data_IF_137912379494
#
_entry.id   IF_137912379494
#
_cell.length_a   1.000
_cell.length_b   1.000
_cell.length_c   1.000
_cell.angle_alpha   90.00
_cell.angle_beta   90.00
_cell.angle_gamma   90.00
#
_symmetry.space_group_name_H-M   'P 1'
#
loop_
_entity.id
_entity.type
_entity.pdbx_description
1 polymer ?
#
# COMPACT_ATOMS: atom_id res chain seq x y z
N UNK A 1 12.29 9.95 -23.98
CA UNK A 1 11.90 8.57 -23.33
C UNK A 1 10.44 8.42 -22.50
N UNK A 2 9.68 7.94 -23.01
CA UNK A 2 8.23 7.53 -22.50
C UNK A 2 8.33 7.69 -20.84
N UNK A 3 7.69 8.32 -19.59
CA UNK A 3 8.07 8.04 -18.48
C UNK A 3 7.31 7.09 -18.31
N UNK A 4 7.63 6.01 -17.04
CA UNK A 4 6.96 4.92 -16.73
C UNK A 4 6.37 5.30 -15.12
N UNK A 5 5.06 5.27 -15.36
CA UNK A 5 4.31 4.96 -14.38
C UNK A 5 3.82 3.79 -14.04
N UNK A 6 4.02 3.52 -12.20
CA UNK A 6 3.03 2.03 -11.52
C UNK A 6 2.16 2.75 -10.70
N UNK A 7 0.97 1.71 -10.76
CA UNK A 7 -0.07 2.16 -10.07
C UNK A 7 0.46 1.21 -8.35
N UNK A 8 0.54 1.44 -7.36
CA UNK A 8 0.76 0.58 -6.44
C UNK A 8 -0.68 0.58 -5.42
N UNK A 9 -1.60 0.02 -5.79
CA UNK A 9 -3.10 0.39 -5.04
C UNK A 9 -3.48 -0.63 -3.89
N UNK A 10 -3.81 0.08 -3.29
CA UNK A 10 -3.84 -0.83 -1.79
C UNK A 10 -5.14 -0.20 -0.37
N UNK A 11 -5.40 -0.64 0.53
CA UNK A 11 -6.06 0.48 1.57
C UNK A 11 -5.18 1.09 2.50
N UNK A 12 -4.29 0.97 2.80
CA UNK A 12 -2.95 0.86 3.57
C UNK A 12 -3.88 1.56 4.74
N UNK A 13 -4.51 0.80 5.33
CA UNK A 13 -4.76 0.85 6.63
C UNK A 13 -4.42 0.18 8.26
N UNK A 14 -3.69 0.19 8.40
CA UNK A 14 -2.64 1.55 8.34
C UNK A 14 -1.58 1.11 7.13
N UNK A 15 -0.59 2.40 6.62
CA UNK A 15 0.25 2.44 5.92
C UNK A 15 1.59 1.72 6.80
N UNK A 16 2.17 0.15 6.41
CA UNK A 16 3.09 -0.49 6.99
C UNK A 16 4.54 -0.06 6.56
N UNK A 17 5.74 -0.59 7.09
CA UNK A 17 7.11 -0.86 6.90
C UNK A 17 7.09 -2.08 5.52
N UNK A 18 6.34 -2.73 5.64
CA UNK A 18 6.36 -3.64 3.98
C UNK A 18 5.41 -2.98 2.99
N UNK A 19 4.47 -1.89 3.24
CA UNK A 19 3.85 -0.99 1.68
C UNK A 19 5.24 -0.28 1.64
N UNK A 20 5.67 0.66 2.48
CA UNK A 20 6.90 1.21 2.03
C UNK A 20 8.15 0.94 1.39
N UNK A 21 8.28 -0.17 1.71
CA UNK A 21 9.42 -1.04 1.30
C UNK A 21 9.19 -1.89 -0.50
N UNK A 22 7.97 -2.06 -0.55
CA UNK A 22 7.44 -2.22 -1.83
C UNK A 22 7.47 -1.14 -2.75
N UNK A 23 6.72 0.11 -2.22
CA UNK A 23 7.32 1.59 -2.69
C UNK A 23 8.69 2.03 -3.39
N UNK A 24 9.28 1.69 -2.24
CA UNK A 24 11.09 1.73 -2.65
C UNK A 24 11.61 0.73 -3.94
N UNK A 25 11.14 -0.34 -3.66
CA UNK A 25 11.58 -1.19 -4.76
C UNK A 25 11.24 -1.03 -5.69
N UNK A 26 9.88 -0.10 -6.16
CA UNK A 26 8.91 0.15 -7.29
C UNK A 26 9.78 1.28 -7.75
N UNK A 27 10.97 2.10 -7.04
CA UNK A 27 10.83 3.25 -7.70
C UNK A 27 12.65 3.13 -8.27
N UNK A 28 12.94 1.80 -7.98
CA UNK A 28 13.98 1.63 -9.02
C UNK A 28 13.62 0.97 -10.42
N UNK A 29 12.46 0.70 -10.54
CA UNK A 29 12.01 0.19 -11.59
C UNK A 29 11.05 1.22 -12.49
N UNK A 30 10.40 2.19 -11.72
CA UNK A 30 9.81 2.71 -12.65
C UNK A 30 9.81 4.65 -12.29
N UNK A 31 10.02 5.57 -13.04
CA UNK A 31 10.11 6.89 -12.94
C UNK A 31 9.13 7.58 -11.97
N UNK A 32 7.67 6.98 -11.62
CA UNK A 32 6.73 7.94 -11.05
C UNK A 32 6.21 6.34 -10.71
N UNK A 33 5.81 6.56 -8.77
CA UNK A 33 4.49 5.63 -8.43
C UNK A 33 2.95 6.66 -8.03
N UNK A 34 2.47 6.13 -8.54
CA UNK A 34 0.80 6.53 -7.59
C UNK A 34 0.90 5.26 -6.84
N UNK A 35 0.59 6.30 -5.46
CA UNK A 35 0.15 5.21 -3.90
C UNK A 35 -1.14 5.92 -4.31
N UNK A 36 -2.62 4.36 -4.48
CA UNK A 36 -3.72 5.03 -4.97
C UNK A 36 -4.55 3.70 -3.83
N UNK A 37 -5.20 4.63 -3.30
CA UNK A 37 -5.84 4.23 -1.89
C UNK A 37 -6.97 4.15 -2.17
N UNK A 38 -7.73 2.58 -2.96
CA UNK A 38 -8.94 1.89 -2.87
C UNK A 38 -10.49 2.68 -2.03
N UNK A 39 -11.36 3.39 -2.15
CA UNK A 39 -12.11 3.30 -1.44
C UNK A 39 -13.54 2.76 -2.00
N UNK A 40 -13.59 1.83 -1.18
CA UNK A 40 -14.98 0.54 -1.15
C UNK A 40 -15.88 1.02 0.05
N UNK A 41 -16.83 1.33 -0.15
CA UNK A 41 -17.77 2.15 1.09
C UNK A 41 -18.56 0.71 1.72
N UNK A 42 -18.31 -0.72 1.17
CA UNK A 42 -18.90 -1.39 2.07
C UNK A 42 -17.90 -2.20 2.73
N UNK A 43 -16.12 -1.79 2.72
CA UNK A 43 -15.38 -2.22 3.67
C UNK A 43 -15.18 -1.46 4.66
N UNK A 44 -15.89 -1.90 5.78
CA UNK A 44 -15.02 -0.90 7.09
C UNK A 44 -13.58 -1.12 7.69
N UNK A 45 -13.00 0.49 7.14
CA UNK A 45 -11.92 0.66 7.32
C UNK A 45 -11.65 1.11 9.01
N UNK A 46 -10.23 0.65 9.47
CA UNK A 46 -9.94 1.03 11.01
C UNK A 46 -9.89 2.84 10.90
N UNK A 47 -9.02 3.33 9.64
CA UNK A 47 -8.93 4.93 9.66
C UNK A 47 -9.81 5.63 8.54
N UNK A 48 -10.00 6.67 8.83
CA UNK A 48 -11.08 7.27 7.48
C UNK A 48 -9.86 7.44 6.34
N UNK A 49 -10.13 7.99 5.37
CA UNK A 49 -9.44 8.18 4.41
C UNK A 49 -8.63 9.39 4.20
N UNK A 50 -8.94 10.06 4.73
CA UNK A 50 -8.32 11.49 5.31
C UNK A 50 -6.90 10.98 5.56
N UNK A 51 -6.78 10.32 6.69
CA UNK A 51 -6.23 9.72 7.82
C UNK A 51 -4.63 9.09 7.42
N UNK A 52 -5.32 7.95 6.49
CA UNK A 52 -4.76 7.15 5.34
C UNK A 52 -3.65 8.32 4.44
N UNK A 53 -3.99 8.65 3.61
CA UNK A 53 -3.79 10.24 2.65
C UNK A 53 -2.64 10.68 3.65
N UNK A 54 -2.89 10.80 4.82
CA UNK A 54 -1.86 11.35 5.50
C UNK A 54 -0.75 10.70 6.42
N UNK A 55 -1.30 9.31 6.30
CA UNK A 55 0.36 8.27 6.55
C UNK A 55 1.00 8.80 5.60
N UNK A 56 0.39 8.82 4.35
CA UNK A 56 1.48 8.38 3.19
C UNK A 56 2.03 9.30 2.95
N UNK A 57 1.34 10.76 3.19
CA UNK A 57 1.93 12.20 3.20
C UNK A 57 3.41 12.32 3.84
N UNK A 58 3.38 11.89 4.52
CA UNK A 58 4.02 12.29 5.98
C UNK A 58 5.05 11.30 5.24
N UNK A 59 5.00 9.81 4.97
CA UNK A 59 6.60 9.25 4.52
C UNK A 59 7.14 9.39 3.05
N UNK A 60 6.58 10.41 2.09
CA UNK A 60 6.98 10.53 1.18
C UNK A 60 6.86 11.76 0.48
N UNK A 61 6.67 13.25 1.80
CA UNK A 61 6.75 14.33 1.66
C UNK A 61 7.51 15.07 0.54
N UNK A 62 8.38 14.29 0.49
CA UNK A 62 9.54 15.12 -0.15
C UNK A 62 9.86 14.57 -1.49
N UNK A 63 9.25 13.50 -1.91
CA UNK A 63 9.57 12.43 -2.94
C UNK A 63 8.78 13.08 -4.62
N UNK A 64 9.23 13.88 -5.12
CA UNK A 64 8.59 14.06 -6.67
C UNK A 64 8.05 12.81 -7.36
N UNK A 65 8.54 11.94 -7.26
CA UNK A 65 8.53 10.91 -7.70
C UNK A 65 7.57 9.94 -7.35
N UNK A 66 6.85 10.28 -6.66
CA UNK A 66 5.37 10.04 -5.76
C UNK A 66 4.31 10.51 -5.77
N UNK A 67 3.00 10.42 -5.72
CA UNK A 67 1.94 10.65 -6.15
C UNK A 67 0.89 9.82 -5.29
N UNK A 68 -0.07 10.41 -4.29
CA UNK A 68 -1.30 9.88 -3.68
C UNK A 68 -2.48 10.60 -4.10
N UNK A 69 -3.54 9.44 -4.32
CA UNK A 69 -4.80 9.10 -5.14
C UNK A 69 -5.11 8.29 -4.36
N UNK A 70 -7.03 8.86 -4.51
CA UNK A 70 -7.94 7.84 -4.03
C UNK A 70 -8.40 7.62 -4.99
N UNK A 71 -9.55 6.22 -5.34
CA UNK A 71 -9.89 6.00 -6.36
C UNK A 71 -11.54 5.06 -6.03
N UNK A 72 -12.49 5.05 -6.73
CA UNK A 72 -13.41 4.06 -6.39
C UNK A 72 -13.34 3.60 -8.32
N UNK A 73 -13.98 2.42 -8.03
CA UNK A 73 -14.16 1.35 -9.35
C UNK A 73 -13.09 0.66 -9.62
N UNK A 74 -12.72 0.22 -11.16
CA UNK A 74 -12.06 -0.51 -11.31
C UNK A 74 -10.36 -0.39 -11.20
N UNK A 75 -9.80 -1.09 -10.71
CA UNK A 75 -7.81 -0.45 -10.66
C UNK A 75 -7.77 0.26 -12.13
N UNK A 76 -8.03 -0.99 -12.75
CA UNK A 76 -7.21 -0.71 -14.50
C UNK A 76 -8.04 0.45 -15.10
N UNK A 77 -9.13 0.58 -14.71
CA UNK A 77 -9.50 2.02 -15.37
C UNK A 77 -8.80 3.06 -14.60
N UNK A 78 -9.23 3.00 -13.10
CA UNK A 78 -7.84 4.30 -12.97
C UNK A 78 -6.19 3.97 -13.71
N UNK A 79 -5.84 3.14 -13.63
CA UNK A 79 -4.40 3.17 -14.57
C UNK A 79 -4.68 3.79 -15.81
N UNK A 80 -6.07 3.83 -16.49
CA UNK A 80 -5.86 4.39 -18.21
C UNK A 80 -6.11 5.32 -17.19
N UNK A 81 -7.14 6.19 -16.80
CA UNK A 81 -6.57 7.90 -16.62
C UNK A 81 -5.61 8.40 -16.09
N UNK A 82 -4.67 7.56 -15.41
CA UNK A 82 -3.68 8.40 -15.18
C UNK A 82 -2.37 8.05 -15.74
N UNK A 83 -2.76 7.57 -17.38
CA UNK A 83 -1.72 7.06 -18.10
C UNK A 83 -0.77 5.96 -17.57
N UNK A 84 -1.04 4.81 -16.49
CA UNK A 84 -0.28 4.48 -16.12
C UNK A 84 -0.56 3.24 -16.44
N UNK A 85 0.51 2.32 -17.06
CA UNK A 85 0.87 0.74 -17.63
C UNK A 85 0.72 0.00 -16.94
N UNK A 86 1.21 0.44 -15.74
CA UNK A 86 1.61 -0.83 -14.55
C UNK A 86 1.02 -0.80 -13.06
N UNK A 87 0.52 -1.87 -13.03
CA UNK A 87 0.25 -2.31 -11.19
C UNK A 87 1.67 -2.79 -10.42
N UNK A 88 1.90 -2.64 -9.43
CA UNK A 88 2.58 -3.36 -8.25
C UNK A 88 1.46 -3.82 -7.47
N UNK A 89 2.31 -4.97 -7.11
CA UNK A 89 1.45 -5.77 -5.84
C UNK A 89 2.94 -6.50 -5.36
N UNK A 90 3.13 -6.61 -3.76
CA UNK A 90 3.82 -6.92 -2.85
C UNK A 90 3.62 -8.33 -2.74
N UNK A 91 4.71 -9.01 -2.89
CA UNK A 91 4.68 -10.55 -2.31
C UNK A 91 5.11 -11.09 -1.48
N UNK A 92 4.48 -11.25 -0.37
CA UNK A 92 5.06 -11.70 0.86
C UNK A 92 5.40 -13.52 1.10
N UNK A 93 4.62 -14.42 0.43
CA UNK A 93 4.58 -15.62 0.44
C UNK A 93 3.70 -15.99 -0.83
N UNK A 94 3.86 -17.87 -0.55
CA UNK A 94 3.00 -18.32 -1.75
C UNK A 94 0.83 -18.29 -1.55
N UNK A 95 0.47 -18.32 -0.73
CA UNK A 95 -0.65 -17.57 -0.60
C UNK A 95 -1.14 -16.29 -1.25
N UNK A 96 -0.41 -15.45 -1.05
CA UNK A 96 -0.31 -13.75 -1.56
C UNK A 96 -0.35 -13.92 -3.07
N UNK A 97 0.44 -14.70 -3.39
CA UNK A 97 1.03 -15.08 -4.76
C UNK A 97 -0.23 -15.40 -5.53
N UNK A 98 -0.73 -16.77 -5.13
CA UNK A 98 -2.11 -17.00 -5.90
C UNK A 98 -3.12 -16.55 -5.72
N UNK A 99 -3.57 -15.75 -4.82
CA UNK A 99 -4.60 -14.57 -4.54
C UNK A 99 -4.35 -13.24 -5.44
N UNK A 100 -3.28 -12.87 -5.74
CA UNK A 100 -2.91 -11.77 -6.73
C UNK A 100 -3.16 -12.35 -7.66
N UNK A 101 -2.53 -13.31 -8.12
CA UNK A 101 -1.93 -13.68 -9.68
C UNK A 101 -3.74 -13.71 -10.27
N UNK A 102 -4.43 -14.30 -9.04
CA UNK A 102 -6.23 -14.15 -10.00
C UNK A 102 -6.37 -13.03 -10.60
N UNK A 103 -5.97 -11.82 -9.38
CA UNK A 103 -6.24 -10.58 -9.19
C UNK A 103 -5.68 -10.07 -10.89
N UNK A 104 -4.83 -10.43 -11.14
CA UNK A 104 -3.73 -9.73 -11.92
C UNK A 104 -4.22 -10.58 -13.72
N UNK A 105 -4.86 -11.75 -13.59
CA UNK A 105 -5.46 -12.67 -14.59
C UNK A 105 -6.69 -11.83 -14.77
N UNK A 106 -7.82 -10.96 -13.82
CA UNK A 106 -8.95 -10.50 -14.18
C UNK A 106 -8.38 -8.85 -14.68
N UNK A 107 -7.87 -8.32 -14.12
CA UNK A 107 -7.68 -6.81 -14.32
C UNK A 107 -6.51 -7.00 -16.00
N UNK A 108 -5.84 -8.39 -16.60
CA UNK A 108 -5.53 -8.28 -17.83
C UNK A 108 -6.81 -8.68 -18.44
N UNK A 109 -7.76 -9.23 -18.01
CA UNK A 109 -9.32 -9.33 -18.87
C UNK A 109 -9.71 -8.41 -18.97
N UNK A 110 -9.92 -7.27 -18.47
CA UNK A 110 -10.02 -6.66 -18.79
C UNK A 110 -9.90 -4.91 -19.17
N UNK A 111 -8.63 -5.36 -19.11
CA UNK A 111 -7.72 -4.07 -20.24
C UNK A 111 -6.28 -5.02 -20.15
N UNK A 112 -5.71 -5.29 -21.70
CA UNK A 112 -4.87 -6.35 -21.78
C UNK A 112 -2.96 -5.17 -21.84
N UNK A 113 -3.11 -3.93 -21.80
CA UNK A 113 -2.41 -2.80 -22.02
C UNK A 113 -1.67 -2.30 -20.60
N UNK A 114 -2.87 -2.74 -19.23
CA UNK A 114 -1.96 -2.69 -18.35
C UNK A 114 -1.33 -4.41 -17.67
N UNK A 115 -0.34 -4.20 -16.96
CA UNK A 115 1.29 -5.27 -16.50
C UNK A 115 0.63 -5.03 -15.00
N UNK A 116 0.40 -6.25 -14.68
CA UNK A 116 0.91 -6.33 -12.97
C UNK A 116 2.33 -6.92 -13.05
N UNK A 117 2.79 -6.10 -11.95
CA UNK A 117 4.72 -6.37 -11.44
C UNK A 117 4.02 -6.96 -10.46
N UNK A 118 4.97 -8.06 -10.03
CA UNK A 118 4.76 -8.63 -8.72
C UNK A 118 6.24 -8.32 -8.26
N UNK A 119 6.94 -7.86 -6.50
CA UNK A 119 7.44 -7.17 -6.08
C UNK A 119 7.70 -8.29 -5.19
N UNK A 120 8.93 -9.13 -4.83
CA UNK A 120 9.37 -9.86 -3.42
C UNK A 120 9.00 -8.69 -2.34
N UNK A 121 8.53 -9.15 -1.45
CA UNK A 121 9.08 -8.28 0.24
C UNK A 121 10.45 -8.51 0.27
N UNK A 122 11.15 -7.91 1.05
CA UNK A 122 12.34 -8.49 1.16
C UNK A 122 11.86 -9.57 2.72
N UNK A 123 12.47 -10.45 3.67
CA UNK A 123 12.65 -11.05 4.39
C UNK A 123 12.65 -10.86 5.84
N UNK A 124 12.84 -9.19 5.97
CA UNK A 124 12.58 -8.28 7.45
C UNK A 124 11.09 -7.67 7.78
N UNK A 125 10.27 -7.64 6.22
CA UNK A 125 9.11 -6.95 5.83
C UNK A 125 8.24 -8.03 5.67
N UNK A 126 8.30 -9.64 5.53
CA UNK A 126 7.49 -10.56 4.89
C UNK A 126 6.31 -11.05 5.95
N UNK A 127 6.49 -10.51 6.96
CA UNK A 127 5.83 -10.87 8.10
C UNK A 127 4.66 -9.50 8.28
N UNK A 128 4.91 -8.50 7.53
CA UNK A 128 4.56 -7.18 8.04
C UNK A 128 3.43 -7.14 7.58
N UNK A 129 2.20 -6.90 8.26
CA UNK A 129 0.56 -6.66 7.67
C UNK A 129 -0.25 -5.71 8.43
N UNK A 130 -0.95 -4.92 7.43
CA UNK A 130 -1.81 -4.03 8.07
C UNK A 130 -2.57 -4.89 8.93
N UNK A 131 -3.34 -5.95 9.03
CA UNK A 131 -4.45 -6.33 9.78
C UNK A 131 -3.63 -7.33 11.14
N UNK A 132 -2.38 -7.41 11.01
CA UNK A 132 -1.13 -7.43 12.21
C UNK A 132 -1.21 -6.08 12.94
N UNK A 133 -1.33 -5.62 12.59
CA UNK A 133 -1.40 -3.83 13.19
C UNK A 133 -2.45 -3.52 13.81
N UNK A 134 -3.60 -3.65 12.86
CA UNK A 134 -4.90 -3.76 13.78
C UNK A 134 -5.48 -4.64 14.95
N UNK A 135 -5.06 -6.03 14.92
CA UNK A 135 -5.40 -6.79 15.83
C UNK A 135 -4.27 -6.17 16.78
N UNK A 136 -3.05 -5.51 16.97
CA UNK A 136 -2.76 -4.71 17.81
C UNK A 136 -3.21 -3.44 18.98
N UNK A 137 -3.79 -2.54 17.64
CA UNK A 137 -4.50 -1.67 18.11
C UNK A 137 -5.82 -1.79 18.47
N UNK A 138 -6.70 -3.04 18.35
CA UNK A 138 -7.91 -3.46 18.94
C UNK A 138 -7.33 -3.45 20.44
N UNK A 139 -6.36 -4.06 20.82
CA UNK A 139 -5.94 -4.53 22.22
C UNK A 139 -5.37 -3.13 22.61
N UNK A 140 -5.60 -2.01 22.22
CA UNK A 140 -4.41 -0.56 22.73
C UNK A 140 -5.11 -0.43 24.61
N UNK A 141 -6.30 -0.08 25.01
CA UNK A 141 -6.85 -0.13 25.84
C UNK A 141 -6.22 -1.19 27.32
N UNK A 142 -5.73 -1.81 26.98
CA UNK A 142 -5.28 -3.25 27.95
C UNK A 142 -3.89 -2.95 28.48
N UNK A 143 -2.88 -1.93 27.50
CA UNK A 143 -1.42 -1.49 27.36
C UNK A 143 -1.35 0.00 27.52
N UNK A 144 -0.76 0.23 28.35
CA UNK A 144 0.02 2.12 28.42
C UNK A 144 0.87 2.06 27.07
N UNK A 145 0.29 3.42 26.55
CA UNK A 145 0.48 4.00 25.78
C UNK A 145 1.95 3.88 25.14
N UNK A 146 3.43 3.79 25.99
CA UNK A 146 4.43 3.06 25.84
C UNK A 146 4.57 1.69 25.36
N UNK A 147 3.65 1.12 25.83
CA UNK A 147 4.21 -0.20 25.78
C UNK A 147 3.72 -0.49 24.22
N UNK A 148 2.51 0.13 23.87
CA UNK A 148 1.69 0.32 22.87
C UNK A 148 2.72 0.79 21.42
N UNK A 149 3.46 1.57 21.78
CA UNK A 149 4.50 2.52 20.89
C UNK A 149 5.66 1.63 20.84
N UNK A 150 5.95 0.82 21.47
CA UNK A 150 7.20 -0.14 21.71
C UNK A 150 6.23 -1.45 20.93
N UNK A 151 5.20 -2.07 20.55
CA UNK A 151 5.15 -3.15 19.83
C UNK A 151 4.52 -2.82 18.67
N UNK A 152 4.04 -1.53 18.05
CA UNK A 152 3.96 -1.22 16.76
C UNK A 152 5.30 -0.71 16.15
N UNK A 153 6.16 -0.23 16.66
CA UNK A 153 7.57 0.16 16.06
C UNK A 153 8.06 -0.79 15.20
N UNK A 154 8.29 -2.24 15.34
CA UNK A 154 8.54 -2.64 14.30
C UNK A 154 7.90 -3.50 12.89
N UNK A 155 6.78 -2.78 12.87
CA UNK A 155 5.74 -2.57 11.67
C UNK A 155 5.30 -0.94 10.96
N UNK A 156 5.95 0.05 11.78
CA UNK A 156 5.13 0.88 11.21
C UNK A 156 6.43 2.01 11.17
N UNK A 157 6.28 3.01 10.35
CA UNK A 157 7.26 4.25 10.39
C UNK A 157 7.24 4.61 11.79
N UNK A 158 8.20 5.85 11.90
CA UNK A 158 8.19 6.97 13.24
C UNK A 158 6.94 7.64 12.67
N UNK A 159 6.58 8.29 11.69
CA UNK A 159 5.83 9.05 11.10
C UNK A 159 4.06 8.49 11.55
N UNK A 160 4.01 7.15 10.96
CA UNK A 160 2.98 6.84 10.92
C UNK A 160 2.40 6.32 12.85
N UNK A 161 3.64 5.61 13.03
CA UNK A 161 3.70 5.43 14.47
C UNK A 161 3.26 6.85 15.34
N UNK A 162 3.45 7.84 15.17
CA UNK A 162 3.56 8.79 15.88
C UNK A 162 1.95 9.64 15.92
N UNK A 163 1.06 9.47 14.32
CA UNK A 163 0.06 9.86 14.17
C UNK A 163 -0.85 9.14 14.45
N UNK A 164 -0.75 7.99 15.09
CA UNK A 164 -1.76 6.50 15.32
C UNK A 164 -2.17 6.71 16.85
N UNK A 165 -0.87 7.06 17.83
CA UNK A 165 -0.43 7.24 19.04
C UNK A 165 -0.51 8.36 19.27
#
# INVERSE_FOLDING_TARGET
MKIKIAVFPGSFDPLTLGHISIIEAGLKLFDKIIVAIGSNEQKKNMFPLSEREKMIQLNFKDNKKISIKSYKGLTVDFCERENAKHIIRGIRNSNDFNYEQSIAFMNYRLNDKIQTCFLPSTQEYAFISSSIVKEILLNKDTIDKLQLKKKLKPFLSRDVLNQII
#
